data_IF_441175305320
#
_entry.id   IF_441175305320
#
_cell.length_a   1.000
_cell.length_b   1.000
_cell.length_c   1.000
_cell.angle_alpha   90.00
_cell.angle_beta   90.00
_cell.angle_gamma   90.00
#
_symmetry.space_group_name_H-M   'P 1'
#
loop_
_entity.id
_entity.type
_entity.pdbx_description
1 polymer ?
#
# COMPACT_ATOMS: atom_id res chain seq x y z
N UNK A 1 -4.62 1.51 -12.26
CA UNK A 1 -3.54 2.48 -12.62
C UNK A 1 -1.91 1.51 -12.83
N UNK A 2 -1.29 1.63 -12.82
CA UNK A 2 -0.29 1.52 -13.17
C UNK A 2 0.60 1.97 -11.48
N UNK A 3 1.40 0.67 -10.50
CA UNK A 3 1.86 0.88 -9.41
C UNK A 3 3.09 2.06 -9.54
N UNK A 4 4.01 1.80 -10.48
CA UNK A 4 5.07 3.19 -10.46
C UNK A 4 4.52 4.83 -10.14
N UNK A 5 3.08 5.13 -10.73
CA UNK A 5 2.52 6.11 -10.27
C UNK A 5 2.10 6.59 -9.05
N UNK A 6 1.84 5.45 -8.05
CA UNK A 6 1.69 5.15 -6.74
C UNK A 6 2.78 5.26 -5.91
N UNK A 7 3.51 4.83 -6.45
CA UNK A 7 5.13 5.16 -6.02
C UNK A 7 5.91 6.51 -6.30
N UNK A 8 5.78 7.00 -7.41
CA UNK A 8 6.20 8.49 -7.53
C UNK A 8 5.66 9.13 -6.44
N UNK A 9 4.02 9.17 -5.98
CA UNK A 9 3.26 9.56 -4.68
C UNK A 9 4.29 9.44 -3.42
N UNK A 10 4.39 8.06 -3.74
CA UNK A 10 5.14 8.02 -2.18
C UNK A 10 6.83 8.56 -1.96
N UNK A 11 7.36 8.90 -3.14
CA UNK A 11 8.46 9.08 -2.67
C UNK A 11 8.25 10.41 -2.22
N UNK A 12 7.43 11.34 -2.58
CA UNK A 12 6.93 12.99 -2.46
C UNK A 12 6.29 13.11 -1.35
N UNK A 13 5.73 11.78 -1.04
CA UNK A 13 5.24 11.94 0.65
C UNK A 13 6.51 11.38 1.72
N UNK A 14 7.34 10.84 1.19
CA UNK A 14 8.39 10.42 2.17
C UNK A 14 9.67 11.49 2.52
N UNK A 15 9.68 12.35 1.28
CA UNK A 15 10.19 13.66 1.13
C UNK A 15 9.55 14.86 1.78
N UNK A 16 8.26 15.01 2.34
CA UNK A 16 7.77 16.10 3.07
C UNK A 16 7.25 15.83 4.26
N UNK A 17 6.79 16.87 5.22
CA UNK A 17 6.74 16.83 6.89
C UNK A 17 5.39 17.24 6.66
N UNK A 18 5.40 18.54 5.81
CA UNK A 18 4.24 19.28 5.59
C UNK A 18 2.70 18.94 5.48
N UNK A 19 2.07 18.94 6.76
CA UNK A 19 0.96 17.75 6.42
C UNK A 19 -0.34 18.87 4.88
N UNK A 20 -0.24 20.19 4.65
CA UNK A 20 -0.94 20.40 3.68
C UNK A 20 -0.07 19.98 2.03
N UNK A 21 1.11 19.70 1.94
CA UNK A 21 1.98 19.20 1.03
C UNK A 21 1.36 17.55 0.66
N UNK A 22 1.39 17.02 1.60
CA UNK A 22 1.01 15.47 1.84
C UNK A 22 -0.27 15.69 1.55
N UNK A 23 -1.44 16.21 1.84
CA UNK A 23 -3.19 15.93 1.41
C UNK A 23 -3.12 16.48 -0.13
N UNK A 24 -2.35 17.65 -0.64
CA UNK A 24 -2.34 18.12 -1.86
C UNK A 24 -1.73 16.57 -2.89
N UNK A 25 -0.85 16.59 -2.15
CA UNK A 25 -0.37 14.76 -3.35
C UNK A 25 -1.15 13.57 -3.16
N UNK A 26 -2.50 13.38 -2.03
CA UNK A 26 -3.50 12.32 -2.49
C UNK A 26 -4.22 12.93 -2.65
N UNK A 27 -4.79 14.05 -2.95
CA UNK A 27 -6.01 14.75 -3.24
C UNK A 27 -5.66 14.85 -4.97
N UNK A 28 -4.45 14.98 -5.72
CA UNK A 28 -4.30 14.63 -6.55
C UNK A 28 -4.04 12.91 -7.22
N UNK A 29 -3.62 12.38 -6.40
CA UNK A 29 -3.37 10.41 -6.80
C UNK A 29 -5.15 9.93 -7.16
N UNK A 30 -5.65 10.54 -5.87
CA UNK A 30 -7.19 9.91 -5.74
C UNK A 30 -8.12 10.64 -6.43
N UNK A 31 -7.72 11.85 -7.21
CA UNK A 31 -8.58 11.94 -8.83
C UNK A 31 -8.00 11.43 -9.72
N UNK A 32 -6.71 11.01 -10.09
CA UNK A 32 -6.08 9.69 -11.09
C UNK A 32 -6.68 8.74 -10.68
N UNK A 33 -6.69 8.17 -9.90
CA UNK A 33 -7.23 6.89 -9.47
C UNK A 33 -8.47 6.20 -9.93
N UNK A 34 -8.31 5.07 -10.92
CA UNK A 34 -9.98 4.66 -11.18
C UNK A 34 -10.51 4.28 -10.03
N UNK A 35 -11.83 4.03 -9.70
CA UNK A 35 -13.05 3.65 -8.77
C UNK A 35 -12.53 1.95 -8.57
N UNK A 36 -11.80 1.59 -9.61
CA UNK A 36 -11.65 0.13 -9.42
C UNK A 36 -10.50 -0.23 -8.58
N UNK A 37 -10.17 0.81 -7.93
CA UNK A 37 -8.39 0.58 -7.48
C UNK A 37 -8.07 1.33 -6.67
N UNK A 38 -9.38 2.24 -6.09
CA UNK A 38 -8.93 3.49 -5.05
C UNK A 38 -9.10 2.90 -3.35
N UNK A 39 -9.80 2.03 -3.35
CA UNK A 39 -9.96 1.23 -2.06
C UNK A 39 -8.47 0.41 -1.76
N UNK A 40 -7.78 -0.41 -2.67
CA UNK A 40 -6.48 -0.75 -2.78
C UNK A 40 -5.53 0.50 -2.71
N UNK A 41 -5.06 1.38 -3.34
CA UNK A 41 -4.72 2.64 -3.58
C UNK A 41 -4.67 3.21 -1.70
N UNK A 42 -5.87 3.37 -1.38
CA UNK A 42 -5.76 3.91 0.04
C UNK A 42 -5.13 2.85 0.72
N UNK A 43 -5.79 1.58 1.17
CA UNK A 43 -5.02 0.83 2.23
C UNK A 43 -3.13 0.71 2.08
N UNK A 44 -2.88 1.00 0.39
CA UNK A 44 -1.54 0.52 0.19
C UNK A 44 -0.45 2.27 0.55
N UNK A 45 -1.28 3.58 0.44
CA UNK A 45 -0.89 4.31 1.32
C UNK A 45 -0.78 4.53 2.66
N UNK A 46 -1.38 3.82 3.29
CA UNK A 46 -1.66 3.21 5.07
C UNK A 46 -0.49 2.19 5.32
N UNK A 47 0.29 1.86 4.06
CA UNK A 47 0.88 0.44 3.93
C UNK A 47 0.06 -0.95 4.83
N UNK A 48 -1.14 -0.81 4.05
CA UNK A 48 -1.80 -1.76 4.87
C UNK A 48 -2.59 -2.34 4.01
N UNK A 49 -3.41 -3.48 3.70
CA UNK A 49 -3.61 -4.23 2.80
C UNK A 49 -5.14 -4.64 3.43
N UNK A 50 -5.66 -4.47 4.54
CA UNK A 50 -7.31 -4.64 5.08
C UNK A 50 -7.05 -4.14 5.92
N UNK A 51 -8.39 -3.31 6.97
CA UNK A 51 -8.93 -2.63 7.84
C UNK A 51 -8.06 -3.44 9.10
N UNK A 52 -7.95 -2.75 10.27
CA UNK A 52 -7.33 -3.64 11.47
C UNK A 52 -8.16 -4.38 11.51
N UNK A 53 -9.20 -4.43 11.93
CA UNK A 53 -10.22 -5.46 12.11
C UNK A 53 -10.13 -7.29 11.87
N UNK A 54 -9.32 -7.07 10.65
CA UNK A 54 -9.78 -8.13 9.85
C UNK A 54 -8.59 -9.00 10.48
N UNK A 55 -7.44 -8.08 11.33
CA UNK A 55 -6.48 -9.40 11.80
C UNK A 55 -4.87 -10.10 10.93
N UNK A 56 -5.47 -9.43 9.74
CA UNK A 56 -4.39 -9.97 8.31
C UNK A 56 -3.09 -8.90 8.41
N UNK A 57 -2.36 -9.31 9.49
CA UNK A 57 -1.10 -8.56 9.45
C UNK A 57 -0.07 -8.59 8.38
N UNK A 58 0.16 -7.56 7.72
CA UNK A 58 1.19 -7.95 6.97
C UNK A 58 2.44 -7.36 6.97
N UNK A 59 3.17 -8.87 7.54
CA UNK A 59 4.68 -8.92 8.23
C UNK A 59 5.08 -9.61 7.47
N UNK A 60 5.86 -9.97 6.63
CA UNK A 60 6.67 -11.34 6.10
C UNK A 60 7.97 -11.24 6.99
N UNK A 61 8.35 -11.67 7.52
CA UNK A 61 10.08 -11.73 8.64
C UNK A 61 10.85 -11.27 7.21
N UNK A 62 12.17 -10.80 8.08
CA UNK A 62 13.07 -9.86 7.02
C UNK A 62 13.63 -11.11 6.29
N UNK A 63 14.30 -12.47 6.91
CA UNK A 63 14.82 -13.51 6.61
C UNK A 63 14.07 -14.09 5.01
N UNK A 64 12.57 -14.04 5.29
CA UNK A 64 12.06 -14.25 4.75
C UNK A 64 11.76 -13.42 3.08
N UNK A 65 12.15 -12.35 3.18
CA UNK A 65 11.77 -11.19 2.20
C UNK A 65 13.19 -11.55 1.58
N UNK A 66 14.95 -11.61 2.16
CA UNK A 66 16.04 -11.74 1.48
C UNK A 66 15.98 -12.79 0.93
N UNK A 67 15.51 -13.59 1.24
CA UNK A 67 14.71 -14.84 0.55
C UNK A 67 14.25 -14.77 -0.77
N UNK A 68 13.17 -14.24 -0.86
CA UNK A 68 12.47 -13.87 -2.47
C UNK A 68 13.33 -12.90 -3.22
N UNK A 69 13.87 -12.16 -2.69
CA UNK A 69 15.00 -10.98 -3.15
C UNK A 69 15.76 -11.62 -3.64
N UNK A 70 16.57 -12.44 -3.10
CA UNK A 70 17.29 -13.51 -3.83
C UNK A 70 17.06 -14.69 -4.81
N UNK A 71 16.34 -14.78 -4.86
CA UNK A 71 15.29 -15.24 -5.71
C UNK A 71 14.93 -14.89 -6.94
N UNK A 72 14.36 -13.54 -6.92
CA UNK A 72 13.83 -12.59 -8.04
C UNK A 72 15.41 -11.76 -8.80
N UNK A 73 16.59 -12.15 -7.75
CA UNK A 73 17.89 -11.81 -7.82
C UNK A 73 18.74 -12.28 -8.24
N UNK A 74 18.47 -13.76 -8.24
CA UNK A 74 20.00 -14.59 -8.56
C UNK A 74 20.65 -14.20 -7.43
N UNK A 75 20.92 -13.29 -7.00
CA UNK A 75 21.74 -12.61 -5.87
C UNK A 75 21.95 -13.23 -4.46
N UNK A 76 22.98 -13.97 -3.99
CA UNK A 76 22.93 -14.50 -3.19
C UNK A 76 22.67 -14.02 -2.19
N UNK A 77 21.98 -14.60 -0.77
CA UNK A 77 21.72 -14.27 0.47
C UNK A 77 22.50 -13.27 1.19
N UNK A 78 23.62 -13.85 1.45
CA UNK A 78 25.48 -12.95 2.05
C UNK A 78 24.96 -11.64 1.56
N UNK A 79 25.28 -10.86 0.41
CA UNK A 79 25.57 -10.13 -0.24
C UNK A 79 24.35 -9.11 0.15
N UNK A 80 23.21 -9.95 0.01
CA UNK A 80 21.74 -8.91 -0.03
C UNK A 80 21.75 -8.68 2.15
N UNK A 81 22.09 -9.34 2.55
CA UNK A 81 22.64 -8.76 4.41
C UNK A 81 23.78 -8.68 4.86
N UNK A 82 24.49 -8.83 3.62
CA UNK A 82 25.52 -7.40 3.86
C UNK A 82 25.47 -6.16 3.33
N UNK A 83 24.66 -5.96 2.73
CA UNK A 83 23.60 -4.84 1.73
C UNK A 83 22.80 -3.74 3.01
N UNK A 84 22.35 -4.66 3.31
CA UNK A 84 21.42 -4.58 4.27
C UNK A 84 21.75 -4.02 5.68
N UNK A 85 22.52 -4.31 5.64
CA UNK A 85 23.48 -4.13 7.50
C UNK A 85 24.13 -2.66 7.12
N UNK A 86 24.09 -2.27 5.59
CA UNK A 86 24.90 -0.74 5.37
C UNK A 86 23.62 -0.13 5.55
N UNK A 87 22.42 -0.52 4.67
CA UNK A 87 21.62 0.39 4.74
C UNK A 87 20.34 0.74 5.96
N UNK A 88 20.53 -0.50 6.17
CA UNK A 88 19.65 -0.57 7.82
C UNK A 88 17.72 -0.87 7.28
N UNK A 89 17.47 -1.14 5.45
CA UNK A 89 16.15 -0.93 5.25
C UNK A 89 16.24 -1.89 4.15
N UNK A 90 15.37 -2.79 3.92
CA UNK A 90 15.37 -3.81 2.86
C UNK A 90 14.77 -3.51 1.60
N UNK A 91 13.83 -2.41 1.91
CA UNK A 91 13.18 -1.82 0.64
C UNK A 91 14.67 -1.37 0.16
N UNK A 92 15.66 -0.29 0.46
CA UNK A 92 16.23 0.36 0.01
C UNK A 92 17.87 -0.30 -0.56
N UNK A 93 17.97 -1.42 0.13
CA UNK A 93 18.54 -2.91 -0.60
C UNK A 93 18.45 -3.43 -2.05
N UNK A 94 16.71 -3.53 -1.66
CA UNK A 94 16.40 -4.47 -3.03
C UNK A 94 16.05 -3.52 -4.53
N UNK A 95 15.91 -1.99 -4.04
CA UNK A 95 16.28 -0.57 -5.14
C UNK A 95 18.04 -0.72 -5.31
N UNK A 96 18.86 -0.59 -4.75
CA UNK A 96 20.47 -0.74 -4.90
C UNK A 96 20.44 -1.95 -5.70
N UNK A 97 20.30 -3.49 -5.40
CA UNK A 97 20.63 -4.36 -5.98
C UNK A 97 19.94 -4.45 -7.27
N UNK A 98 18.58 -3.71 -7.51
CA UNK A 98 18.23 -3.75 -8.80
C UNK A 98 18.55 -2.22 -9.91
N UNK A 99 18.87 -1.63 -8.97
CA UNK A 99 19.48 -0.31 -9.95
C UNK A 99 20.69 -0.99 -10.61
N UNK A 100 21.55 -1.66 -10.18
CA UNK A 100 22.77 -2.47 -10.34
C UNK A 100 22.61 -3.58 -11.26
N UNK A 101 21.76 -3.91 -11.51
CA UNK A 101 21.42 -5.09 -12.62
C UNK A 101 21.48 -4.68 -14.12
N UNK A 102 23.10 -4.50 -14.63
CA UNK A 102 23.44 -4.99 -15.71
C UNK A 102 21.96 -5.21 -16.34
N UNK A 103 21.69 -4.56 -17.51
CA UNK A 103 20.12 -4.86 -18.22
C UNK A 103 20.38 -6.38 -18.90
N UNK A 104 20.30 -7.44 -17.71
CA UNK A 104 20.06 -8.54 -18.71
C UNK A 104 18.49 -8.75 -19.45
N UNK A 105 18.42 -8.25 -20.45
CA UNK A 105 17.44 -9.03 -21.80
C UNK A 105 15.90 -9.34 -20.91
N UNK A 106 15.35 -8.72 -20.58
CA UNK A 106 14.26 -8.73 -20.38
C UNK A 106 13.17 -8.80 -21.33
N UNK A 107 13.13 -9.18 -22.05
CA UNK A 107 11.97 -9.51 -23.26
C UNK A 107 10.72 -9.16 -22.34
N UNK A 108 10.02 -8.03 -22.58
CA UNK A 108 8.71 -7.98 -22.28
C UNK A 108 8.57 -8.05 -20.88
N UNK A 109 8.87 -6.72 -20.12
CA UNK A 109 8.71 -6.52 -18.51
C UNK A 109 6.72 -6.04 -18.56
N UNK A 110 6.49 -7.07 -18.06
CA UNK A 110 4.78 -6.45 -18.10
C UNK A 110 4.77 -5.08 -16.49
N UNK A 111 4.32 -4.22 -17.28
CA UNK A 111 4.26 -3.14 -15.78
C UNK A 111 3.28 -3.32 -14.54
N UNK A 112 3.96 -3.51 -14.04
CA UNK A 112 3.05 -3.97 -12.56
C UNK A 112 1.94 -2.63 -12.38
N UNK A 113 0.40 -3.47 -12.07
CA UNK A 113 -0.81 -2.60 -12.03
C UNK A 113 -0.55 -2.32 -10.25
N UNK A 114 -1.42 -1.34 -9.47
CA UNK A 114 -1.56 -1.85 -8.44
C UNK A 114 -2.44 -2.49 -7.88
N UNK A 115 -3.75 -3.58 -9.03
CA UNK A 115 -4.32 -4.40 -8.53
C UNK A 115 -3.54 -5.97 -8.58
N UNK A 116 -2.48 -5.67 -9.48
CA UNK A 116 -1.51 -7.40 -9.34
C UNK A 116 -0.69 -6.62 -7.88
N UNK A 117 0.07 -5.80 -7.48
CA UNK A 117 0.63 -5.70 -6.37
C UNK A 117 -0.22 -6.20 -4.95
N UNK A 118 -1.66 -5.51 -4.97
CA UNK A 118 -2.43 -5.93 -3.98
C UNK A 118 -2.80 -7.18 -3.88
N UNK A 119 -3.26 -7.89 -4.47
CA UNK A 119 -3.80 -9.29 -4.75
C UNK A 119 -2.57 -10.18 -4.63
N UNK A 120 -1.44 -9.39 -5.12
CA UNK A 120 -0.37 -10.83 -4.51
C UNK A 120 0.13 -10.57 -3.51
N UNK A 121 0.21 -9.34 -2.64
CA UNK A 121 0.31 -8.90 -1.30
C UNK A 121 -1.00 -9.75 0.02
N UNK A 122 -1.64 -9.76 -1.13
CA UNK A 122 -3.33 -10.62 -0.03
C UNK A 122 -2.49 -11.77 -0.17
N UNK A 123 -2.68 -12.58 -1.31
CA UNK A 123 -1.78 -13.97 -0.92
C UNK A 123 -0.64 -14.26 -0.43
N UNK A 124 -0.01 -13.65 -0.23
CA UNK A 124 1.13 -13.16 0.63
C UNK A 124 0.56 -13.28 2.34
N UNK A 125 -0.71 -12.74 2.42
CA UNK A 125 -1.07 -12.67 3.76
C UNK A 125 -1.98 -13.80 4.22
N UNK A 126 -2.29 -14.42 3.13
CA UNK A 126 -3.58 -15.39 3.72
C UNK A 126 -2.79 -16.53 3.60
N UNK A 127 -1.77 -16.73 3.19
CA UNK A 127 -0.85 -18.43 3.09
C UNK A 127 -0.40 -17.90 4.66
N UNK A 128 -1.15 -19.93 4.74
CA UNK A 128 -0.75 -20.00 6.07
C UNK A 128 -1.00 -21.78 6.45
N UNK A 129 -0.02 -22.49 7.28
CA UNK A 129 -0.08 -23.72 7.52
C UNK A 129 1.16 -24.78 6.72
N UNK A 130 0.79 -25.36 6.65
CA UNK A 130 2.37 -26.21 5.91
C UNK A 130 2.66 -25.94 4.68
N UNK A 131 4.07 -25.22 4.29
CA UNK A 131 4.92 -24.88 3.34
C UNK A 131 4.22 -22.82 3.20
N UNK A 132 3.60 -22.66 3.63
CA UNK A 132 2.82 -21.34 3.86
C UNK A 132 4.33 -20.30 3.34
N UNK A 133 5.36 -20.24 4.08
CA UNK A 133 6.58 -19.32 3.82
C UNK A 133 7.27 -20.01 2.48
N UNK A 134 7.40 -20.67 1.99
CA UNK A 134 7.55 -21.14 0.48
C UNK A 134 6.64 -20.41 -0.36
N UNK A 135 5.31 -20.74 -0.31
CA UNK A 135 4.69 -20.01 -1.23
C UNK A 135 4.64 -18.42 -0.46
N UNK A 136 4.99 -17.84 0.36
CA UNK A 136 5.10 -16.49 0.46
C UNK A 136 6.30 -15.86 -0.11
N UNK A 137 7.72 -16.34 -0.05
CA UNK A 137 8.75 -16.19 -0.90
C UNK A 137 8.37 -16.20 -2.29
N UNK A 138 7.93 -17.26 -3.28
CA UNK A 138 7.47 -17.54 -3.96
C UNK A 138 6.40 -15.66 -4.79
N UNK A 139 5.51 -15.97 -4.03
CA UNK A 139 4.58 -14.66 -4.29
C UNK A 139 5.65 -13.50 -4.75
N UNK A 140 6.19 -13.20 -3.31
CA UNK A 140 7.11 -12.30 -3.53
C UNK A 140 7.96 -12.03 -4.40
N UNK A 141 8.63 -13.23 -4.78
CA UNK A 141 9.68 -13.02 -5.84
C UNK A 141 9.34 -13.00 -6.79
N UNK A 142 8.08 -13.37 -7.51
CA UNK A 142 7.61 -13.33 -8.70
C UNK A 142 7.08 -12.00 -8.73
N UNK A 143 7.01 -11.50 -7.82
CA UNK A 143 6.22 -9.86 -7.87
C UNK A 143 7.21 -9.10 -7.93
N UNK A 144 7.89 -9.16 -7.69
CA UNK A 144 9.48 -8.00 -7.40
C UNK A 144 10.06 -8.51 -9.51
N UNK A 145 9.91 -9.97 -9.66
CA UNK A 145 10.78 -9.88 -10.94
C UNK A 145 10.00 -8.84 -12.11
N UNK A 146 9.38 -8.39 -12.12
CA UNK A 146 8.18 -7.25 -13.12
C UNK A 146 8.51 -6.20 -12.75
N UNK A 147 9.22 -5.63 -11.83
CA UNK A 147 9.24 -4.63 -10.51
C UNK A 147 10.26 -3.22 -11.10
N UNK A 148 10.16 -2.24 -11.26
CA UNK A 148 11.44 -1.24 -11.28
C UNK A 148 11.91 -0.92 -9.87
N UNK A 149 13.32 -0.40 -10.00
CA UNK A 149 13.85 -0.44 -8.46
C UNK A 149 13.25 -0.16 -7.56
N UNK A 150 12.47 1.28 -7.83
CA UNK A 150 11.28 2.25 -6.68
C UNK A 150 10.52 1.19 -6.32
N UNK A 151 9.64 0.48 -7.27
CA UNK A 151 8.57 -0.08 -6.99
C UNK A 151 9.17 -1.16 -5.96
N UNK A 152 10.46 -2.08 -6.13
CA UNK A 152 10.71 -2.69 -5.44
C UNK A 152 10.96 -2.14 -3.64
N UNK A 153 11.20 -1.05 -3.86
CA UNK A 153 11.89 -0.32 -2.20
C UNK A 153 10.47 -0.81 -1.95
N UNK A 154 9.36 -0.15 -2.66
CA UNK A 154 8.10 -0.06 -1.79
C UNK A 154 7.21 -1.64 -1.17
N UNK A 155 7.28 -2.28 -2.43
CA UNK A 155 6.73 -3.48 -2.36
C UNK A 155 7.50 -4.31 -0.88
N UNK A 156 9.17 -4.04 -1.22
CA UNK A 156 9.53 -4.49 -0.01
C UNK A 156 8.93 -4.10 1.04
N UNK A 157 8.89 -2.75 1.86
CA UNK A 157 8.88 -2.21 3.28
C UNK A 157 7.53 -2.27 2.84
N UNK A 158 6.05 -2.41 1.91
CA UNK A 158 5.01 -2.61 2.35
C UNK A 158 5.17 -4.52 2.79
N UNK A 159 5.31 -5.04 2.46
CA UNK A 159 5.77 -6.67 2.51
C UNK A 159 6.22 -6.88 4.38
N UNK A 160 6.90 -5.97 4.62
CA UNK A 160 7.57 -6.05 6.41
C UNK A 160 6.70 -5.81 7.15
N UNK A 161 5.94 -4.47 6.98
CA UNK A 161 4.63 -3.94 7.50
C UNK A 161 5.99 -2.59 7.78
N UNK A 162 6.53 -2.18 6.70
CA UNK A 162 7.73 -0.87 8.07
C UNK A 162 7.71 0.72 6.62
N UNK A 163 6.63 -0.02 6.37
CA UNK A 163 6.22 1.33 4.98
C UNK A 163 6.20 2.76 6.16
N UNK A 164 6.54 3.43 6.22
CA UNK A 164 6.00 5.18 7.00
C UNK A 164 6.23 6.03 6.06
N UNK A 165 4.83 6.69 5.49
CA UNK A 165 4.60 7.78 4.72
C UNK A 165 4.39 9.04 5.59
N UNK A 166 3.97 9.03 6.99
CA UNK A 166 3.55 10.07 7.94
C UNK A 166 2.15 10.42 7.76
N UNK A 167 1.46 9.45 6.94
CA UNK A 167 -0.09 9.58 7.08
C UNK A 167 -0.73 8.53 7.89
N UNK A 168 -1.96 9.21 8.15
CA UNK A 168 -2.97 8.43 9.19
C UNK A 168 -4.55 8.47 8.55
N UNK A 169 -5.42 7.91 8.86
CA UNK A 169 -6.85 7.75 8.55
C UNK A 169 -7.56 9.88 8.26
N UNK A 170 -7.21 10.68 8.79
CA UNK A 170 -7.74 11.55 8.77
C UNK A 170 -7.20 12.12 7.47
N UNK A 171 -5.86 12.53 7.30
CA UNK A 171 -5.11 13.15 6.35
C UNK A 171 -5.82 12.11 4.96
N UNK A 172 -6.42 11.41 4.59
CA UNK A 172 -6.89 10.14 3.78
C UNK A 172 -8.65 10.56 3.72
N UNK A 173 -8.71 11.20 4.40
CA UNK A 173 -10.26 11.29 4.67
C UNK A 173 -10.41 12.67 4.27
N UNK A 174 -9.30 13.74 4.71
CA UNK A 174 -9.08 15.54 4.48
C UNK A 174 -8.94 15.19 2.57
N UNK A 175 -7.84 14.47 1.88
CA UNK A 175 -7.69 14.25 0.94
C UNK A 175 -9.48 13.80 -0.47
N UNK A 176 -10.08 13.01 0.54
CA UNK A 176 -11.03 12.12 -0.28
C UNK A 176 -12.03 13.31 -0.17
N UNK A 177 -12.29 14.22 1.13
CA UNK A 177 -13.21 15.11 1.03
C UNK A 177 -12.56 16.44 0.08
N UNK A 178 -11.40 16.98 -0.29
CA UNK A 178 -11.48 17.73 -1.63
C UNK A 178 -11.40 17.35 -2.41
N UNK A 179 -11.05 15.74 -2.89
CA UNK A 179 -10.70 15.43 -4.23
C UNK A 179 -12.22 15.21 -5.23
N UNK A 180 -13.06 14.92 -4.26
CA UNK A 180 -14.34 14.69 -4.52
C UNK A 180 -15.36 14.94 -3.82
N UNK A 181 -15.31 15.57 -3.29
CA UNK A 181 -16.66 16.70 -3.44
C UNK A 181 -16.24 18.75 -2.72
N UNK A 182 -14.77 18.91 -3.38
CA UNK A 182 -14.11 20.30 -3.59
C UNK A 182 -14.08 20.59 -2.07
N UNK A 183 -13.93 20.63 -1.13
CA UNK A 183 -14.02 21.24 0.00
C UNK A 183 -13.86 20.26 1.33
N UNK A 184 -12.19 20.48 2.42
CA UNK A 184 -12.47 19.88 3.63
C UNK A 184 -13.69 19.79 4.39
N UNK A 185 -14.82 20.79 4.44
CA UNK A 185 -15.95 21.02 5.02
C UNK A 185 -16.66 19.21 4.95
N UNK A 186 -16.67 18.62 4.03
CA UNK A 186 -17.20 17.29 3.80
C UNK A 186 -16.91 16.25 4.67
N UNK A 187 -15.59 16.44 5.25
CA UNK A 187 -14.83 15.43 5.84
C UNK A 187 -15.57 14.83 7.01
N UNK A 188 -16.59 15.74 7.53
CA UNK A 188 -17.35 15.27 8.97
C UNK A 188 -18.25 14.10 8.73
N UNK A 189 -19.07 14.08 7.11
CA UNK A 189 -19.73 13.31 6.93
C UNK A 189 -19.10 12.27 6.42
N UNK A 190 -18.18 12.25 5.69
CA UNK A 190 -17.50 11.13 4.89
C UNK A 190 -16.61 10.25 6.53
N UNK A 191 -16.12 10.96 7.86
CA UNK A 191 -15.83 10.44 8.70
C UNK A 191 -16.89 9.95 9.71
N UNK A 192 -18.13 10.36 9.81
CA UNK A 192 -19.34 9.57 10.10
C UNK A 192 -19.21 8.00 9.52
N UNK A 193 -18.90 7.83 7.88
CA UNK A 193 -18.87 6.84 7.38
C UNK A 193 -18.00 5.92 7.79
N UNK A 194 -16.91 6.50 7.89
CA UNK A 194 -15.64 5.54 8.63
C UNK A 194 -16.11 5.36 9.89
N UNK A 195 -16.29 5.53 10.70
CA UNK A 195 -16.87 5.58 12.14
C UNK A 195 -17.44 4.22 11.95
N UNK A 196 -18.36 4.19 11.39
CA UNK A 196 -19.81 3.41 11.19
C UNK A 196 -19.42 2.05 10.47
N UNK A 197 -17.81 1.99 9.89
CA UNK A 197 -17.67 0.76 9.27
C UNK A 197 -16.58 0.48 9.01
N UNK A 198 -15.86 1.36 10.14
CA UNK A 198 -14.18 0.79 10.54
C UNK A 198 -13.31 0.72 8.94
N UNK A 199 -13.74 0.99 7.93
CA UNK A 199 -13.03 0.73 6.70
C UNK A 199 -12.76 1.66 6.16
N UNK A 200 -11.82 2.03 5.68
CA UNK A 200 -11.53 3.63 4.93
C UNK A 200 -11.77 3.60 3.53
N UNK A 201 -11.38 2.11 3.08
CA UNK A 201 -11.44 1.70 1.47
C UNK A 201 -12.94 1.34 1.27
N UNK A 202 -13.82 0.75 1.84
CA UNK A 202 -15.26 1.10 1.70
C UNK A 202 -15.25 2.40 1.37
N UNK A 203 -15.34 2.90 2.47
CA UNK A 203 -15.87 4.59 2.38
C UNK A 203 -15.08 5.06 1.10
N UNK A 204 -13.73 5.11 0.99
CA UNK A 204 -13.78 5.17 -0.32
C UNK A 204 -14.36 4.79 -1.68
N UNK A 205 -14.33 3.69 -1.76
CA UNK A 205 -15.20 3.33 -2.98
C UNK A 205 -16.34 3.97 -3.06
N UNK A 206 -17.04 3.95 -2.05
CA UNK A 206 -18.73 4.28 -1.90
C UNK A 206 -18.24 5.48 -2.30
N UNK A 207 -17.72 6.58 -1.87
CA UNK A 207 -18.07 8.05 -1.93
C UNK A 207 -17.20 8.18 -3.67
N UNK A 208 -16.83 7.22 -4.48
CA UNK A 208 -15.86 7.54 -5.97
C UNK A 208 -16.91 7.08 -6.82
N UNK A 209 -17.55 5.95 -6.00
CA UNK A 209 -18.66 5.49 -6.94
C UNK A 209 -20.14 6.35 -7.09
N UNK A 210 -20.45 6.51 -5.88
CA UNK A 210 -21.83 6.63 -5.49
C UNK A 210 -21.56 8.40 -5.23
N UNK A 211 -20.62 9.49 -4.88
CA UNK A 211 -20.56 10.35 -4.50
C UNK A 211 -21.27 10.77 -2.68
N UNK A 212 -21.15 11.89 -3.17
CA UNK A 212 -21.35 12.19 -1.30
C UNK A 212 -22.91 12.01 -0.72
N UNK A 213 -23.69 11.47 -1.76
CA UNK A 213 -25.11 10.85 -1.61
C UNK A 213 -25.17 9.74 -1.13
N UNK A 214 -24.14 8.77 -1.49
CA UNK A 214 -24.37 7.49 -1.21
C UNK A 214 -23.37 7.42 0.20
N UNK A 215 -22.36 8.44 0.69
CA UNK A 215 -21.93 8.84 1.87
C UNK A 215 -22.90 9.21 3.28
N UNK A 216 -23.62 9.98 2.67
CA UNK A 216 -24.77 10.10 3.43
C UNK A 216 -25.79 9.21 4.09
N UNK A 217 -25.81 7.92 2.95
CA UNK A 217 -27.01 7.25 3.38
C UNK A 217 -26.10 5.81 3.33
N UNK A 218 -24.95 5.93 3.92
CA UNK A 218 -23.86 4.72 4.55
C UNK A 218 -24.72 3.99 5.83
N UNK A 219 -24.75 2.86 5.66
CA UNK A 219 -25.40 2.31 6.35
C UNK A 219 -24.57 1.41 7.16
N UNK A 220 -24.85 1.00 8.57
CA UNK A 220 -24.16 0.03 9.42
C UNK A 220 -23.54 -1.79 8.61
N UNK A 221 -22.72 -1.89 8.17
CA UNK A 221 -22.39 -2.93 7.49
C UNK A 221 -22.68 -4.50 9.05
N UNK A 222 -23.31 -5.32 8.79
CA UNK A 222 -23.42 -6.36 10.04
C UNK A 222 -22.29 -6.80 10.16
N UNK A 223 -21.54 -6.97 11.38
CA UNK A 223 -20.21 -7.89 11.19
C UNK A 223 -19.07 -6.69 10.80
N UNK A 224 -19.33 -5.78 11.07
CA UNK A 224 -17.91 -4.93 11.01
C UNK A 224 -17.73 -4.15 12.54
N UNK A 225 -16.93 -4.16 13.13
CA UNK A 225 -16.51 -3.05 14.37
C UNK A 225 -17.22 -1.53 14.55
N UNK A 226 -17.37 -0.71 14.64
CA UNK A 226 -18.18 0.82 14.75
C UNK A 226 -17.02 1.20 15.76
N UNK A 227 -16.30 2.18 14.84
CA UNK A 227 -15.11 2.84 16.17
C UNK A 227 -15.58 3.19 17.01
N UNK A 228 -15.06 2.92 18.00
CA UNK A 228 -15.84 3.73 19.38
C UNK A 228 -14.72 4.54 19.73
N UNK A 229 -15.93 5.85 19.60
CA UNK A 229 -15.78 7.45 19.53
C UNK A 229 -15.38 7.67 21.67
N UNK A 230 -13.98 8.04 21.70
CA UNK A 230 -13.91 8.58 23.17
C UNK A 230 -14.49 9.64 23.02
N UNK A 231 -15.56 9.74 23.64
CA UNK A 231 -16.03 10.96 24.31
C UNK A 231 -15.53 11.12 25.51
N UNK A 232 -15.20 12.36 25.51
CA UNK A 232 -14.08 12.98 26.38
C UNK A 232 -15.16 13.75 27.17
#
# INVERSE_FOLDING_TARGET
MLFRKLVEVFESLESTTKRLEMTDSLVMLFKETPSSDIDKVVFLTLGEIYPPFIGLELGLAEKLAVKALSLATGVKEEIIIEDLKKTGDLGQTGENIFSNRKSRTLLFKEPLTVDKVYSTLEKICKATGKGAQELKIKYLAGLLTNAEPKEVKYILRIAQGRLRLGIADMTILDALAIAFCGSKEYREVIERAYNLSSDIGLVAKTLTEGGIDAIKNFKVTIGKPIKGGYIS
#
